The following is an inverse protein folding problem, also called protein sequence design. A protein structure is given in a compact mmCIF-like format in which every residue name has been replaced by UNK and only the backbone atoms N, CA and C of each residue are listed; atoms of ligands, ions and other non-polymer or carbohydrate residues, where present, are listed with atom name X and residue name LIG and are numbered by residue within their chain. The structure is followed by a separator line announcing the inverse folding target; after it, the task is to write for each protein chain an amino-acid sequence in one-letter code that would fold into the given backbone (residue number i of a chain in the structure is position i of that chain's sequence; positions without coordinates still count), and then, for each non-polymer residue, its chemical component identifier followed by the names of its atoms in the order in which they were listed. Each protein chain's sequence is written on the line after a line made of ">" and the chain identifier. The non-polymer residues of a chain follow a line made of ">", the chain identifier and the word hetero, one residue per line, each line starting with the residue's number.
data_IF_997291281646
#
_entry.id   IF_997291281646
#
_cell.length_a   1.000
_cell.length_b   1.000
_cell.length_c   1.000
_cell.angle_alpha   90.00
_cell.angle_beta   90.00
_cell.angle_gamma   90.00
#
_symmetry.space_group_name_H-M   'P 1'
#
loop_
_entity.id
_entity.type
_entity.pdbx_description
1 polymer ?
#
# COMPACT_ATOMS: atom_id res chain seq x y z
N UNK A 1 5.74 -32.50 -6.42
CA UNK A 1 5.36 -31.09 -7.11
C UNK A 1 5.78 -30.10 -6.58
N UNK A 2 6.32 -28.62 -7.21
CA UNK A 2 6.87 -27.60 -7.21
C UNK A 2 6.05 -27.06 -5.71
N UNK A 3 4.49 -26.70 -6.22
CA UNK A 3 3.71 -26.44 -5.66
C UNK A 3 3.51 -26.95 -4.27
N UNK A 4 3.53 -28.33 -3.62
CA UNK A 4 3.82 -29.25 -2.31
C UNK A 4 4.54 -28.75 -1.96
N UNK A 5 5.73 -28.32 -2.57
CA UNK A 5 6.85 -27.86 -1.71
C UNK A 5 6.70 -26.58 -1.47
N UNK A 6 6.11 -25.93 -1.83
CA UNK A 6 5.84 -24.23 -1.70
C UNK A 6 5.39 -23.92 -0.34
N UNK A 7 3.77 -25.16 -0.19
CA UNK A 7 2.75 -25.05 0.17
C UNK A 7 3.38 -25.57 2.00
N UNK A 8 4.57 -26.48 1.51
CA UNK A 8 5.39 -26.96 2.72
C UNK A 8 5.87 -25.77 3.84
N UNK A 9 6.85 -25.10 2.43
CA UNK A 9 7.36 -23.60 2.88
C UNK A 9 6.92 -22.59 3.94
N UNK A 10 5.60 -22.44 3.05
CA UNK A 10 5.08 -21.49 3.68
C UNK A 10 4.21 -21.93 4.74
N UNK A 11 3.49 -23.36 5.12
CA UNK A 11 3.48 -23.68 6.57
C UNK A 11 4.42 -23.71 7.67
N UNK A 12 5.53 -24.13 7.11
CA UNK A 12 6.07 -23.98 8.40
C UNK A 12 6.89 -22.59 8.67
N UNK A 13 7.16 -21.66 7.69
CA UNK A 13 7.12 -20.02 8.07
C UNK A 13 6.38 -19.72 8.77
N UNK A 14 4.93 -19.70 8.50
CA UNK A 14 3.59 -19.31 8.99
C UNK A 14 3.48 -19.88 10.39
N UNK A 15 4.28 -21.16 10.71
CA UNK A 15 3.81 -21.92 12.28
C UNK A 15 5.38 -21.49 13.05
N UNK A 16 6.45 -21.75 12.63
CA UNK A 16 7.30 -21.41 13.34
C UNK A 16 8.50 -20.22 13.22
N UNK A 17 8.06 -19.57 12.32
CA UNK A 17 8.52 -18.33 11.94
C UNK A 17 7.85 -17.17 11.30
N UNK A 18 7.13 -16.41 11.32
CA UNK A 18 5.80 -15.87 11.18
C UNK A 18 6.32 -14.37 10.51
N UNK A 19 7.43 -14.23 9.47
CA UNK A 19 8.13 -13.75 9.06
C UNK A 19 7.02 -12.63 8.24
N UNK A 20 7.61 -11.25 8.19
CA UNK A 20 7.08 -9.90 7.33
C UNK A 20 6.61 -10.71 6.25
N UNK A 21 6.86 -11.46 5.22
CA UNK A 21 6.16 -11.97 3.85
C UNK A 21 4.78 -12.85 4.39
N UNK A 22 4.70 -13.22 5.84
CA UNK A 22 3.33 -14.32 5.84
C UNK A 22 2.02 -12.53 5.83
N UNK A 23 2.73 -11.73 7.08
CA UNK A 23 1.45 -10.47 7.19
C UNK A 23 1.30 -9.76 5.59
N UNK A 24 1.96 -10.26 4.83
CA UNK A 24 1.65 -9.55 3.59
C UNK A 24 1.43 -9.66 3.05
N UNK A 25 1.32 -11.57 2.79
CA UNK A 25 0.57 -12.32 1.87
C UNK A 25 -0.30 -12.66 2.63
N UNK A 26 -1.13 -12.52 3.55
CA UNK A 26 -2.61 -12.63 4.19
C UNK A 26 -3.13 -11.17 4.35
N UNK A 27 -2.34 -10.13 4.45
CA UNK A 27 -3.06 -8.56 4.22
C UNK A 27 -3.46 -8.34 2.90
N UNK A 28 -2.51 -9.01 1.72
CA UNK A 28 -3.03 -9.03 0.24
C UNK A 28 -4.32 -10.06 0.03
N UNK A 29 -4.40 -11.28 0.77
CA UNK A 29 -5.53 -12.06 0.37
C UNK A 29 -6.86 -11.71 0.76
N UNK A 30 -6.93 -10.94 2.16
CA UNK A 30 -7.92 -10.32 2.52
C UNK A 30 -8.38 -8.96 2.22
N UNK A 31 -7.33 -8.40 1.41
CA UNK A 31 -7.92 -7.46 0.07
C UNK A 31 -8.44 -7.58 -0.64
N UNK A 32 -7.68 -8.91 -1.85
CA UNK A 32 -8.45 -9.54 -2.78
C UNK A 32 -9.87 -10.42 -2.44
N UNK A 33 -10.04 -10.88 -1.15
CA UNK A 33 -11.07 -11.07 -1.04
C UNK A 33 -12.39 -9.90 -0.61
N UNK A 34 -12.05 -9.06 -0.16
CA UNK A 34 -13.06 -7.86 0.46
C UNK A 34 -13.06 -6.86 -0.74
N UNK A 35 -12.06 -6.72 -1.87
CA UNK A 35 -12.37 -5.48 -2.45
C UNK A 35 -12.15 -5.76 -4.13
N UNK A 36 -11.24 -7.65 -4.44
CA UNK A 36 -11.06 -7.54 -5.45
C UNK A 36 -10.23 -6.61 -5.98
N UNK A 37 -9.20 -6.91 -7.54
CA UNK A 37 -8.57 -6.26 -7.64
C UNK A 37 -8.54 -5.49 -9.45
N UNK A 38 -10.02 -5.68 -9.70
CA UNK A 38 -10.68 -4.84 -10.99
C UNK A 38 -10.70 -3.28 -10.61
N UNK A 39 -10.96 -2.68 -9.65
CA UNK A 39 -10.72 -0.98 -9.23
C UNK A 39 -9.63 -0.69 -7.75
N UNK A 40 -8.86 -1.66 -7.45
CA UNK A 40 -8.20 -2.28 -6.12
C UNK A 40 -6.94 -2.36 -6.74
N UNK A 41 -5.77 -1.22 -6.66
CA UNK A 41 -4.74 -0.75 -6.77
C UNK A 41 -3.49 -1.59 -5.35
N UNK A 42 -2.46 -2.31 -5.21
CA UNK A 42 -2.09 -2.66 -3.99
C UNK A 42 -0.46 -2.12 -4.28
N UNK A 43 -0.21 -0.99 -3.80
CA UNK A 43 1.29 -0.57 -4.18
C UNK A 43 2.00 -1.48 -2.72
N UNK A 44 3.20 -1.78 -3.26
CA UNK A 44 4.25 -2.27 -2.14
C UNK A 44 5.38 -1.43 -1.94
N UNK A 45 6.16 -1.37 -0.66
CA UNK A 45 7.31 -0.23 -0.62
C UNK A 45 7.23 0.84 -0.89
N UNK A 46 5.90 1.62 -0.75
CA UNK A 46 5.65 2.67 -1.31
C UNK A 46 6.11 3.72 -0.30
N UNK A 47 6.97 4.67 -0.93
CA UNK A 47 7.75 5.74 -0.29
C UNK A 47 6.71 7.19 0.06
N UNK A 48 6.68 7.33 1.41
CA UNK A 48 5.55 8.22 1.73
C UNK A 48 6.89 9.13 2.60
N UNK A 49 6.82 10.88 2.28
CA UNK A 49 8.19 11.32 2.86
C UNK A 49 9.50 10.95 2.98
N UNK A 50 10.12 10.59 3.76
CA UNK A 50 11.26 9.88 4.86
C UNK A 50 10.51 8.70 5.23
N UNK A 51 9.71 8.18 5.06
CA UNK A 51 9.41 7.12 5.65
C UNK A 51 8.94 6.04 4.37
N UNK A 52 8.86 4.54 4.33
CA UNK A 52 8.19 3.64 3.23
C UNK A 52 7.15 2.56 4.01
N UNK A 53 5.99 2.40 3.31
CA UNK A 53 5.15 2.04 3.80
C UNK A 53 5.03 0.46 3.35
N UNK A 54 4.81 -0.36 3.63
CA UNK A 54 4.92 -1.83 3.55
C UNK A 54 3.63 -2.12 2.34
N UNK A 55 2.66 -1.42 2.87
CA UNK A 55 1.40 -1.89 1.77
C UNK A 55 0.58 -0.51 2.06
N UNK A 56 0.03 -0.09 0.47
CA UNK A 56 -0.87 0.78 0.17
C UNK A 56 -1.42 0.15 -0.29
N UNK A 57 -2.96 0.17 0.07
CA UNK A 57 -4.04 -0.02 -1.08
C UNK A 57 -5.06 1.47 -1.53
N UNK A 58 -5.43 0.91 -3.20
CA UNK A 58 -5.84 2.23 -3.40
C UNK A 58 -7.19 2.42 -3.77
N UNK A 59 -7.98 2.28 -3.35
CA UNK A 59 -9.84 2.10 -3.62
C UNK A 59 -10.27 2.97 -3.32
N UNK A 60 -10.66 3.90 -4.24
CA UNK A 60 -11.80 5.37 -3.42
C UNK A 60 -10.73 6.02 -2.52
N UNK A 61 -10.17 5.28 -1.48
CA UNK A 61 -9.76 5.91 -0.84
C UNK A 61 -7.93 5.60 -0.66
N UNK A 62 -6.92 6.28 -0.01
CA UNK A 62 -6.01 6.01 0.36
C UNK A 62 -6.12 5.24 1.51
N UNK A 63 -5.54 3.77 1.70
CA UNK A 63 -5.43 3.44 2.86
C UNK A 63 -3.68 2.61 2.93
N UNK A 64 -2.99 2.86 3.77
CA UNK A 64 -1.82 2.65 4.31
C UNK A 64 -1.78 1.35 5.76
N UNK A 65 -0.94 0.32 5.27
CA UNK A 65 -0.68 -0.71 5.97
C UNK A 65 0.57 -0.78 6.45
N UNK A 66 1.11 -0.71 8.16
CA UNK A 66 2.50 -0.84 8.53
C UNK A 66 2.34 -2.38 9.34
N UNK A 67 3.05 -2.96 8.98
CA UNK A 67 3.73 -4.39 9.66
C UNK A 67 4.58 -4.34 10.52
N UNK A 68 4.18 -4.95 11.78
CA UNK A 68 4.66 -4.76 12.92
C UNK A 68 4.74 -6.53 13.26
N UNK A 69 5.78 -7.05 12.77
CA UNK A 69 5.94 -8.58 13.71
C UNK A 69 6.44 -8.82 15.09
N UNK A 70 6.48 -9.74 15.46
CA UNK A 70 6.94 -10.39 16.63
C UNK A 70 7.92 -9.81 16.99
N UNK A 71 8.85 -9.92 15.96
CA UNK A 71 10.69 -9.63 16.15
C UNK A 71 10.82 -8.46 15.56
N UNK A 72 9.74 -6.93 15.38
CA UNK A 72 10.77 -5.60 15.13
C UNK A 72 10.10 -4.69 16.11
N UNK A 73 11.06 -3.71 15.90
CA UNK A 73 11.42 -2.81 17.13
C UNK A 73 10.40 -1.87 16.55
N UNK A 74 9.69 -0.52 17.38
CA UNK A 74 8.64 0.10 17.03
C UNK A 74 8.86 1.59 17.27
N UNK A 75 10.94 1.79 17.52
CA UNK A 75 11.35 3.51 17.45
C UNK A 75 10.94 4.09 16.28
N UNK A 76 10.49 3.52 15.30
CA UNK A 76 9.93 4.38 14.08
C UNK A 76 8.89 3.99 14.00
N UNK A 77 7.90 3.76 14.52
CA UNK A 77 6.49 3.25 14.28
C UNK A 77 5.95 4.95 14.49
N UNK A 78 5.95 6.15 15.24
CA UNK A 78 5.49 6.80 15.25
C UNK A 78 5.54 8.05 14.55
N UNK A 79 7.00 8.04 13.56
CA UNK A 79 7.42 8.09 13.08
C UNK A 79 6.66 8.21 11.53
N UNK A 80 6.79 7.04 11.12
CA UNK A 80 6.29 6.37 10.00
C UNK A 80 4.51 6.57 9.79
N UNK A 81 4.06 6.00 10.97
CA UNK A 81 2.43 6.66 10.91
C UNK A 81 2.43 8.45 11.00
N UNK A 82 3.06 9.06 11.39
CA UNK A 82 2.87 10.20 10.92
C UNK A 82 3.17 10.69 9.10
N UNK A 83 3.95 10.64 9.16
CA UNK A 83 4.12 10.72 7.30
C UNK A 83 3.34 9.85 6.96
N UNK A 84 2.68 8.68 6.80
CA UNK A 84 1.55 8.36 6.00
C UNK A 84 0.22 9.08 6.26
N UNK A 85 -0.41 9.51 7.19
CA UNK A 85 -0.68 10.22 7.72
C UNK A 85 -1.77 11.85 6.72
N UNK A 86 0.06 12.17 6.12
CA UNK A 86 -0.07 13.32 5.21
C UNK A 86 -0.95 12.79 4.24
N UNK A 87 -1.02 11.67 3.96
CA UNK A 87 -1.38 11.26 2.14
C UNK A 87 -2.67 10.39 2.34
N UNK A 88 -2.68 9.71 3.02
CA UNK A 88 -3.44 8.18 3.37
C UNK A 88 -4.92 8.71 4.18
N UNK A 89 -5.66 8.51 3.49
CA UNK A 89 -7.44 8.26 4.29
C UNK A 89 -7.13 7.69 5.61
N UNK A 90 -6.83 6.70 5.65
CA UNK A 90 -6.67 5.54 6.78
C UNK A 90 -5.18 5.51 6.82
N UNK A 91 -4.70 5.12 8.07
CA UNK A 91 -3.63 4.51 8.46
C UNK A 91 -3.45 2.80 9.33
N UNK A 92 -2.80 1.93 9.10
CA UNK A 92 -3.14 1.13 10.24
C UNK A 92 -1.75 0.26 10.17
N UNK A 93 -2.03 -0.31 11.87
CA UNK A 93 -0.87 -0.95 12.09
C UNK A 93 -1.68 -2.43 11.97
N UNK A 94 -0.54 -3.57 11.43
CA UNK A 94 -1.11 -4.59 11.09
C UNK A 94 0.56 -5.50 12.31
N UNK A 95 -0.24 -6.06 12.97
CA UNK A 95 0.23 -7.01 14.05
C UNK A 95 0.14 -8.36 14.80
N UNK A 96 1.20 -8.92 15.75
CA UNK A 96 0.52 -10.31 16.15
C UNK A 96 -0.75 -9.72 17.38
N UNK A 97 -0.76 -10.58 17.89
CA UNK A 97 -1.82 -11.14 19.36
C UNK A 97 -0.91 -10.35 20.43
N UNK A 98 0.78 -10.80 20.46
CA UNK A 98 1.36 -10.51 21.26
C UNK A 98 1.35 -8.66 21.49
N UNK A 99 1.35 -8.17 20.76
CA UNK A 99 1.12 -6.37 20.73
C UNK A 99 0.18 -6.03 21.14
N UNK A 100 -0.67 -6.59 20.72
CA UNK A 100 -2.41 -6.13 20.69
C UNK A 100 -2.78 -4.92 21.64
N UNK A 101 -2.83 -5.54 23.08
CA UNK A 101 -3.16 -4.67 24.27
C UNK A 101 -2.05 -3.56 24.45
N UNK A 102 -0.78 -3.17 24.15
CA UNK A 102 0.13 -2.68 23.71
C UNK A 102 -0.38 -0.97 23.06
N UNK A 103 -0.63 -1.68 21.84
CA UNK A 103 -0.73 -0.69 20.85
C UNK A 103 -2.14 -0.56 20.84
N UNK A 104 -3.20 -1.13 21.55
CA UNK A 104 -4.24 -0.70 21.33
C UNK A 104 -4.50 0.47 22.60
N UNK A 105 -3.63 0.59 23.49
CA UNK A 105 -3.41 1.37 24.55
C UNK A 105 -2.58 2.87 24.00
N UNK A 106 -1.75 2.40 23.02
CA UNK A 106 -1.10 3.42 22.79
C UNK A 106 -1.82 4.41 21.73
N UNK A 107 -2.48 3.44 21.22
CA UNK A 107 -3.40 4.55 19.95
C UNK A 107 -4.33 4.52 19.85
N UNK A 108 -5.18 3.99 21.00
CA UNK A 108 -6.68 4.06 21.62
C UNK A 108 -7.73 5.26 21.18
N UNK A 109 -6.97 7.01 21.64
CA UNK A 109 -7.33 7.87 20.82
C UNK A 109 -6.95 8.65 19.42
N UNK A 110 -6.19 7.72 18.79
CA UNK A 110 -5.49 8.05 17.80
C UNK A 110 -6.62 7.96 16.60
N UNK A 111 -6.13 8.54 15.57
CA UNK A 111 -7.17 7.91 14.03
C UNK A 111 -6.45 6.46 13.44
N UNK A 112 -5.01 6.43 14.00
CA UNK A 112 -4.41 4.69 13.61
C UNK A 112 -5.70 3.49 14.07
N UNK A 113 -5.78 2.75 12.48
CA UNK A 113 -6.26 1.54 12.84
C UNK A 113 -5.61 0.35 13.27
N UNK A 114 -5.77 -0.60 13.96
CA UNK A 114 -4.95 -1.50 14.30
C UNK A 114 -5.70 -2.88 13.77
N UNK A 115 -5.27 -3.95 12.78
CA UNK A 115 -5.68 -5.03 12.42
C UNK A 115 -4.25 -5.68 13.55
N UNK A 116 -5.03 -7.16 13.92
CA UNK A 116 -4.46 -8.24 14.23
C UNK A 116 -4.30 -9.64 13.16
N UNK A 117 -3.39 -10.00 13.24
CA UNK A 117 -3.10 -11.28 12.14
C UNK A 117 -3.53 -12.28 12.97
N UNK A 118 -4.50 -13.39 12.82
CA UNK A 118 -5.01 -14.27 14.14
C UNK A 118 -4.59 -15.50 13.21
N UNK A 119 -4.34 -16.38 13.76
CA UNK A 119 -3.99 -18.41 13.24
C UNK A 119 -3.58 -17.60 11.84
N UNK A 120 -2.33 -17.18 12.26
CA UNK A 120 -1.51 -16.95 11.28
C UNK A 120 -2.10 -16.82 8.90
N UNK A 121 -3.32 -16.64 8.90
CA UNK A 121 -4.56 -16.60 7.52
C UNK A 121 -5.40 -15.47 8.08
N UNK A 122 -6.16 -15.12 9.12
CA UNK A 122 -7.28 -14.30 9.39
C UNK A 122 -6.60 -13.01 9.93
N UNK A 123 -6.99 -11.92 9.40
CA UNK A 123 -6.37 -10.36 9.63
C UNK A 123 -8.18 -10.07 10.10
N UNK A 124 -8.21 -9.40 11.99
CA UNK A 124 -8.96 -8.68 12.49
C UNK A 124 -8.98 -7.80 12.61
N UNK A 125 -9.68 -6.66 12.14
CA UNK A 125 -9.47 -5.34 12.57
C UNK A 125 -10.23 -4.83 14.07
N UNK A 126 -9.28 -4.70 14.84
CA UNK A 126 -9.68 -4.60 16.49
C UNK A 126 -10.31 -3.09 16.35
N UNK A 127 -9.06 -2.68 15.99
CA UNK A 127 -9.39 -0.92 15.97
C UNK A 127 -9.74 -0.49 14.80
N UNK A 128 -10.54 0.26 14.45
CA UNK A 128 -11.14 1.03 13.39
C UNK A 128 -10.23 1.99 12.58
N UNK A 129 -9.58 2.27 11.70
CA UNK A 129 -8.99 3.77 11.30
C UNK A 129 -10.35 5.16 11.25
N UNK A 130 -10.19 6.29 11.44
CA UNK A 130 -10.32 7.43 11.46
C UNK A 130 -10.04 8.18 10.35
N UNK A 131 -10.47 9.08 9.85
CA UNK A 131 -10.53 9.75 8.30
C UNK A 131 -9.05 10.79 8.99
N UNK A 132 -8.07 10.63 8.21
CA UNK A 132 -7.07 11.54 8.28
C UNK A 132 -6.92 12.95 7.50
N UNK A 133 -8.08 13.41 7.12
CA UNK A 133 -8.15 14.67 5.72
C UNK A 133 -7.50 15.79 6.60
N UNK A 134 -7.39 16.10 7.93
CA UNK A 134 -7.04 17.33 8.78
C UNK A 134 -5.62 17.19 8.73
N UNK A 135 -4.84 16.00 8.18
CA UNK A 135 -3.35 15.89 8.28
C UNK A 135 -3.01 15.97 6.76
N UNK A 136 -3.71 16.05 5.67
CA UNK A 136 -2.99 15.69 4.35
C UNK A 136 -2.36 17.52 4.58
N UNK A 137 -0.87 17.06 3.89
CA UNK A 137 -0.40 17.95 3.38
C UNK A 137 0.60 17.75 1.72
N UNK A 138 0.44 19.16 1.16
CA UNK A 138 0.37 18.82 -0.18
C UNK A 138 1.47 18.73 -0.52
N UNK A 139 2.65 19.34 0.35
CA UNK A 139 3.98 18.62 -0.52
C UNK A 139 4.42 17.72 -0.38
N UNK A 140 3.64 16.80 0.41
CA UNK A 140 4.49 15.13 1.10
C UNK A 140 3.21 14.28 -0.04
N UNK A 141 2.06 14.77 -0.74
CA UNK A 141 1.61 14.03 -1.59
C UNK A 141 2.10 14.33 -3.01
N UNK A 142 1.99 15.67 -3.14
CA UNK A 142 2.91 15.87 -4.61
C UNK A 142 4.03 15.30 -4.48
N UNK A 143 5.07 14.95 -3.91
CA UNK A 143 6.29 14.27 -3.91
C UNK A 143 6.27 12.88 -3.79
N UNK A 144 4.80 12.34 -3.94
CA UNK A 144 4.50 11.04 -4.15
C UNK A 144 4.67 10.67 -5.63
N UNK A 145 4.37 11.40 -6.51
CA UNK A 145 4.13 11.20 -7.82
C UNK A 145 5.62 11.41 -8.36
N UNK A 146 5.42 10.82 -9.78
CA UNK A 146 6.70 10.73 -10.68
C UNK A 146 6.63 11.92 -12.09
N UNK A 147 7.61 12.10 -12.38
CA UNK A 147 7.48 13.08 -13.47
C UNK A 147 6.19 13.20 -14.31
N UNK A 148 6.06 12.16 -15.28
CA UNK A 148 5.06 11.79 -15.77
C UNK A 148 3.24 12.43 -15.35
N UNK A 149 3.46 11.73 -13.99
CA UNK A 149 2.13 11.76 -13.55
C UNK A 149 1.85 13.54 -12.60
N UNK A 150 2.67 14.05 -12.71
CA UNK A 150 2.52 15.27 -12.20
C UNK A 150 1.99 16.02 -13.79
N UNK A 151 2.79 16.08 -14.39
CA UNK A 151 2.85 17.04 -15.85
C UNK A 151 1.14 16.46 -16.57
N UNK A 152 0.80 15.28 -16.29
CA UNK A 152 -0.40 14.82 -16.68
C UNK A 152 -1.29 15.47 -15.50
N UNK A 153 -1.39 15.75 -14.50
CA UNK A 153 -1.84 16.80 -13.79
C UNK A 153 -2.24 18.34 -13.74
N UNK A 154 -1.06 18.29 -14.32
CA UNK A 154 -1.32 19.96 -14.55
C UNK A 154 -1.71 20.35 -15.69
N UNK A 155 -1.56 18.95 -16.74
CA UNK A 155 -2.38 19.62 -18.18
C UNK A 155 -4.63 18.89 -18.10
N UNK A 156 -4.08 18.27 -17.14
CA UNK A 156 -5.58 17.93 -16.77
C UNK A 156 -6.38 19.10 -15.55
N UNK A 157 -5.55 20.21 -15.37
CA UNK A 157 -6.12 20.94 -14.32
C UNK A 157 -5.93 22.21 -14.83
N UNK A 158 -5.12 22.40 -15.86
CA UNK A 158 -5.03 23.56 -16.42
C UNK A 158 -4.09 23.93 -18.18
N UNK A 159 -4.91 22.63 -18.31
CA UNK A 159 -4.82 22.68 -20.03
C UNK A 159 -3.60 22.57 -20.63
N UNK A 160 -3.05 23.10 -19.98
CA UNK A 160 -1.01 23.01 -20.78
C UNK A 160 -0.14 22.75 -20.04
N UNK A 161 0.77 22.31 -20.46
CA UNK A 161 1.95 21.83 -19.76
C UNK A 161 2.49 22.64 -19.70
N UNK A 162 3.48 23.90 -18.75
CA UNK A 162 4.95 24.99 -18.79
C UNK A 162 5.61 25.00 -19.52
N UNK A 163 5.92 25.51 -20.55
CA UNK A 163 7.17 25.85 -21.08
C UNK A 163 7.99 26.19 -20.88
N UNK A 164 9.07 25.68 -19.64
CA UNK A 164 10.18 26.16 -19.01
C UNK A 164 11.30 24.74 -18.63
N UNK A 165 12.56 25.36 -18.92
CA UNK A 165 13.89 24.38 -19.12
C UNK A 165 13.10 23.07 -17.69
N UNK A 166 14.08 21.75 -18.08
CA UNK A 166 13.63 20.73 -17.49
C UNK A 166 14.55 20.82 -15.34
N UNK A 167 15.05 21.76 -15.65
CA UNK A 167 15.56 22.14 -14.30
C UNK A 167 14.31 22.87 -13.07
N UNK A 168 13.46 23.54 -14.17
CA UNK A 168 11.82 24.45 -13.48
C UNK A 168 10.99 23.89 -13.27
N UNK A 169 10.84 22.30 -14.11
CA UNK A 169 9.47 22.00 -14.14
C UNK A 169 8.86 21.64 -12.80
N UNK A 170 9.91 20.91 -11.93
CA UNK A 170 9.05 20.57 -11.13
C UNK A 170 8.57 21.58 -10.22
N UNK A 171 9.58 22.56 -9.39
CA UNK A 171 8.99 23.90 -8.97
C UNK A 171 7.84 24.42 -9.91
N UNK A 172 7.66 24.49 -10.60
CA UNK A 172 6.42 25.14 -11.84
C UNK A 172 5.25 24.04 -11.93
N UNK A 173 4.97 22.90 -11.91
CA UNK A 173 4.12 22.39 -11.78
C UNK A 173 3.61 22.10 -9.94
N UNK A 174 4.79 22.04 -9.65
CA UNK A 174 4.20 21.86 -7.73
C UNK A 174 3.94 23.57 -7.45
N UNK A 175 4.14 24.57 -7.81
CA UNK A 175 3.04 25.80 -8.14
C UNK A 175 1.95 26.27 -8.32
N UNK A 176 1.89 25.20 -9.82
CA UNK A 176 0.30 25.43 -9.70
C UNK A 176 -0.36 24.43 -9.48
N UNK A 177 -0.11 23.40 -9.02
CA UNK A 177 -0.77 22.57 -8.49
C UNK A 177 -1.55 22.62 -6.99
N UNK A 178 -0.22 23.44 -5.86
CA UNK A 178 -0.63 24.18 -4.83
C UNK A 178 -1.38 25.14 -4.99
N UNK A 179 -2.37 25.37 -5.90
CA UNK A 179 -3.45 26.09 -6.25
C UNK A 179 -4.82 25.37 -5.79
N UNK A 180 -4.71 23.96 -6.19
CA UNK A 180 -6.06 23.17 -5.77
C UNK A 180 -5.73 23.17 -3.94
N UNK A 181 -7.23 23.05 -3.81
CA UNK A 181 -7.52 22.42 -2.43
C UNK A 181 -6.71 20.93 -2.28
N UNK A 182 -6.40 20.55 -0.99
CA UNK A 182 -5.50 20.19 -0.62
C UNK A 182 -6.35 18.42 -0.37
N UNK A 183 -7.58 18.15 -0.60
CA UNK A 183 -8.28 17.11 -0.54
C UNK A 183 -8.71 16.48 -1.97
N UNK A 184 -9.17 17.82 -2.91
CA UNK A 184 -9.84 17.66 -4.08
C UNK A 184 -7.49 17.41 -5.13
N UNK A 185 -6.88 17.89 -4.53
CA UNK A 185 -5.34 17.56 -5.08
C UNK A 185 -5.00 16.00 -4.46
N UNK A 186 -5.80 15.64 -3.23
CA UNK A 186 -5.32 14.32 -2.89
C UNK A 186 -6.18 12.90 -3.75
N UNK A 187 -7.63 13.22 -4.02
CA UNK A 187 -8.46 12.61 -4.73
C UNK A 187 -7.61 12.41 -6.32
N UNK A 188 -7.15 13.63 -6.79
CA UNK A 188 -6.86 13.54 -8.03
C UNK A 188 -5.02 12.51 -8.20
N UNK A 189 -4.38 12.78 -7.23
CA UNK A 189 -3.25 12.00 -7.05
C UNK A 189 -3.76 10.41 -6.87
N UNK A 190 -4.74 9.91 -5.88
CA UNK A 190 -5.21 8.69 -6.24
C UNK A 190 -5.85 7.92 -7.73
N UNK A 191 -6.14 9.05 -7.98
CA UNK A 191 -6.74 8.43 -9.53
C UNK A 191 -5.14 8.12 -10.19
N UNK A 192 -4.58 9.01 -10.33
CA UNK A 192 -3.00 8.88 -11.07
C UNK A 192 -2.27 7.63 -10.36
N UNK A 193 -2.51 7.35 -9.13
CA UNK A 193 -1.44 6.39 -8.58
C UNK A 193 -2.08 4.96 -8.79
N UNK A 194 -3.38 4.75 -9.27
CA UNK A 194 -4.02 3.36 -9.68
C UNK A 194 -3.74 3.56 -11.19
N UNK A 195 -3.35 4.44 -11.80
CA UNK A 195 -2.87 3.93 -13.15
C UNK A 195 -1.21 3.17 -12.84
N UNK A 196 -0.73 2.63 -11.65
CA UNK A 196 0.54 1.91 -11.95
C UNK A 196 -0.32 0.56 -11.25
N UNK A 197 -1.46 0.35 -11.62
CA UNK A 197 -2.22 -1.29 -11.83
C UNK A 197 -1.24 -1.90 -12.31
N UNK A 198 -1.11 -3.40 -11.71
CA UNK A 198 -0.81 -4.78 -12.73
C UNK A 198 -1.08 -4.88 -13.48
N UNK A 199 -0.60 -4.92 -14.85
CA UNK A 199 -1.20 -5.33 -16.23
C UNK A 199 -1.95 -6.38 -16.10
N UNK A 200 -1.32 -7.54 -15.55
CA UNK A 200 -1.74 -9.48 -15.41
C UNK A 200 -2.53 -9.81 -13.66
N UNK A 201 -3.36 -8.72 -13.49
CA UNK A 201 -3.96 -8.48 -11.89
C UNK A 201 -5.41 -10.19 -12.23
N UNK A 202 -5.89 -10.20 -13.81
CA UNK A 202 -6.57 -11.14 -13.79
C UNK A 202 -6.03 -12.90 -13.42
N UNK A 203 -4.50 -12.90 -13.93
CA UNK A 203 -3.84 -13.72 -13.94
C UNK A 203 -3.73 -14.51 -12.44
N UNK A 204 -3.20 -12.73 -11.61
CA UNK A 204 -2.50 -13.08 -10.21
C UNK A 204 -4.00 -13.33 -9.31
N UNK A 205 -5.03 -13.56 -9.75
CA UNK A 205 -6.34 -13.54 -9.07
C UNK A 205 -7.18 -15.11 -9.03
N UNK A 206 -6.22 -15.85 -10.43
CA UNK A 206 -6.75 -16.90 -10.43
C UNK A 206 -6.64 -17.67 -9.82
N UNK A 207 -7.53 -19.26 -10.05
CA UNK A 207 -6.80 -20.27 -8.90
C UNK A 207 -5.17 -21.39 -9.59
N UNK A 208 -5.09 -20.92 -10.81
CA UNK A 208 -3.56 -21.08 -11.21
C UNK A 208 -2.29 -20.75 -10.70
N UNK A 209 -2.80 -19.64 -9.73
CA UNK A 209 -1.73 -19.10 -8.71
C UNK A 209 -1.46 -19.09 -7.48
N UNK A 210 -0.89 -20.57 -6.79
CA UNK A 210 -1.09 -20.61 -5.34
C UNK A 210 -1.74 -19.19 -4.33
N UNK A 211 -1.79 -19.29 -3.41
CA UNK A 211 -2.53 -18.64 -2.39
C UNK A 211 -1.02 -17.87 -1.47
N UNK A 212 -0.21 -19.18 -1.45
CA UNK A 212 1.10 -18.24 -0.77
C UNK A 212 1.87 -17.70 -1.81
N UNK A 213 2.14 -17.59 -2.73
CA UNK A 213 2.74 -16.38 -3.48
C UNK A 213 1.83 -15.50 -4.72
N UNK A 214 0.72 -15.26 -4.25
CA UNK A 214 -0.05 -13.92 -4.38
C UNK A 214 0.63 -12.53 -4.25
N UNK A 215 0.88 -12.17 -3.23
CA UNK A 215 1.26 -11.44 -2.45
C UNK A 215 2.91 -11.21 -3.63
N UNK A 216 3.76 -11.72 -3.75
CA UNK A 216 4.97 -12.10 -4.25
C UNK A 216 4.96 -11.42 -5.69
N UNK A 217 3.92 -12.58 -6.41
CA UNK A 217 3.24 -12.27 -7.69
C UNK A 217 2.69 -10.48 -8.32
N UNK A 218 2.36 -9.82 -6.81
CA UNK A 218 1.85 -8.83 -6.76
C UNK A 218 3.04 -7.47 -7.46
N UNK A 219 3.99 -8.01 -6.25
CA UNK A 219 5.40 -7.01 -5.69
C UNK A 219 6.17 -7.35 -7.01
N UNK A 220 6.38 -8.28 -7.85
CA UNK A 220 6.90 -8.44 -9.20
C UNK A 220 6.74 -8.04 -10.25
N UNK A 221 5.17 -7.71 -10.17
CA UNK A 221 4.56 -7.20 -11.16
C UNK A 221 5.03 -7.50 -12.76
N UNK A 222 4.62 -9.24 -12.55
CA UNK A 222 4.98 -10.16 -13.96
C UNK A 222 3.76 -9.65 -14.80
N UNK A 223 4.58 -10.21 -16.34
CA UNK A 223 4.02 -10.18 -17.40
C UNK A 223 3.43 -11.70 -17.76
N UNK A 224 2.68 -11.52 -18.77
CA UNK A 224 2.00 -12.65 -18.88
C UNK A 224 3.36 -14.16 -19.34
N UNK A 225 3.94 -13.92 -19.76
CA UNK A 225 5.04 -14.94 -20.16
C UNK A 225 5.66 -15.22 -18.74
N UNK A 226 6.46 -14.34 -18.04
CA UNK A 226 6.53 -14.88 -16.94
C UNK A 226 5.50 -15.67 -16.37
N UNK A 227 4.20 -15.58 -15.95
CA UNK A 227 3.68 -16.20 -15.23
C UNK A 227 3.14 -17.51 -16.24
N UNK A 228 3.39 -18.12 -17.35
CA UNK A 228 3.26 -18.61 -17.96
C UNK A 228 4.63 -19.76 -17.45
N UNK A 229 5.59 -18.97 -17.19
CA UNK A 229 7.25 -20.00 -17.28
C UNK A 229 7.21 -20.06 -16.23
N UNK A 230 6.54 -19.63 -14.71
CA UNK A 230 6.87 -19.78 -13.12
C UNK A 230 5.80 -20.64 -12.95
N UNK A 231 4.36 -20.80 -13.59
CA UNK A 231 3.19 -21.75 -13.19
C UNK A 231 2.91 -22.82 -14.25
N UNK A 232 3.54 -22.67 -15.55
CA UNK A 232 3.51 -24.24 -16.47
C UNK A 232 1.91 -24.27 -17.06
N UNK A 233 1.84 -22.71 -17.19
CA UNK A 233 0.74 -22.75 -17.90
C UNK A 233 -0.10 -21.64 -19.33
#
# INVERSE_FOLDING_TARGET
>A
NNTDIIKKIYAHLSDDYPCEYIYKNSLFLDIIKKYGLEDTVVLNEFRVGASKADLTMLNGEIKIYEIKTALDDFTKLAKQLADYQKIADKVYIVTSPKFSEKLFSEYKDSNIGICILQNKEELEEVKPAKSNIHYFDFATIFKTLRKPEYLSLVKECFTEIPDVPNTKIFRTCYNLLAQLNVEEFQKKVLKKLKERNISEYKLLISNKIPKELKYICNSLDLNKEEYQKMFNF
#
